data_IF_984292893667
#
_entry.id   IF_984292893667
#
_cell.length_a   1.000
_cell.length_b   1.000
_cell.length_c   1.000
_cell.angle_alpha   90.00
_cell.angle_beta   90.00
_cell.angle_gamma   90.00
#
_symmetry.space_group_name_H-M   'P 1'
#
loop_
_entity.id
_entity.type
_entity.pdbx_description
1 polymer ?
#
# COMPACT_ATOMS: atom_id res chain seq x y z
N UNK A 1 -24.82 -15.38 -4.32
CA UNK A 1 -23.79 -13.82 -3.50
C UNK A 1 -23.45 -13.09 -4.19
N UNK A 2 -23.65 -11.56 -4.18
CA UNK A 2 -23.00 -10.81 -4.94
C UNK A 2 -21.53 -10.47 -4.54
N UNK A 3 -20.86 -10.58 -5.98
CA UNK A 3 -19.21 -11.01 -5.57
C UNK A 3 -18.43 -10.03 -4.46
N UNK A 4 -18.90 -9.19 -4.55
CA UNK A 4 -18.48 -7.76 -3.66
C UNK A 4 -18.65 -7.80 -2.17
N UNK A 5 -19.97 -8.44 -1.67
CA UNK A 5 -20.11 -9.05 -0.88
C UNK A 5 -19.59 -10.23 -0.31
N UNK A 6 -19.26 -11.13 -1.24
CA UNK A 6 -18.28 -12.13 -0.89
C UNK A 6 -16.88 -11.41 -0.66
N UNK A 7 -16.12 -11.05 -1.14
CA UNK A 7 -15.18 -10.26 -1.52
C UNK A 7 -14.98 -9.27 -0.39
N UNK A 8 -15.81 -8.82 -0.14
CA UNK A 8 -15.19 -7.86 1.59
C UNK A 8 -15.85 -8.53 2.14
N UNK A 9 -16.51 -9.56 2.58
CA UNK A 9 -16.88 -10.51 3.75
C UNK A 9 -15.63 -11.13 3.92
N UNK A 10 -14.73 -11.80 3.05
CA UNK A 10 -13.41 -12.52 2.50
C UNK A 10 -12.50 -11.80 3.22
N UNK A 11 -12.12 -10.40 2.84
CA UNK A 11 -11.15 -9.56 3.48
C UNK A 11 -11.34 -9.16 4.79
N UNK A 12 -12.45 -8.89 5.06
CA UNK A 12 -13.08 -8.81 6.74
C UNK A 12 -12.29 -10.09 7.34
N UNK A 13 -12.87 -10.82 6.99
CA UNK A 13 -12.84 -12.09 7.63
C UNK A 13 -11.15 -12.41 7.92
N UNK A 14 -10.52 -12.27 6.89
CA UNK A 14 -9.09 -12.73 6.67
C UNK A 14 -8.16 -11.81 7.73
N UNK A 15 -8.89 -10.17 7.39
CA UNK A 15 -8.07 -9.49 8.58
C UNK A 15 -8.44 -9.52 9.72
N UNK A 16 -9.22 -9.18 10.44
CA UNK A 16 -10.18 -9.80 11.90
C UNK A 16 -9.18 -11.37 12.33
N UNK A 17 -8.93 -12.41 11.55
CA UNK A 17 -8.36 -12.79 11.70
C UNK A 17 -6.18 -12.82 12.36
N UNK A 18 -6.26 -11.70 11.86
CA UNK A 18 -4.46 -11.65 11.42
C UNK A 18 -4.84 -10.31 12.90
N UNK A 19 -5.53 -9.62 13.24
CA UNK A 19 -5.64 -8.69 14.04
C UNK A 19 -5.93 -9.05 15.55
N UNK A 20 -6.74 -10.15 15.45
CA UNK A 20 -6.91 -10.92 16.72
C UNK A 20 -5.98 -11.92 17.31
N UNK A 21 -4.99 -11.97 15.74
CA UNK A 21 -3.75 -13.06 16.50
C UNK A 21 -3.03 -12.30 16.75
N UNK A 22 -2.96 -11.26 16.39
CA UNK A 22 -1.58 -10.02 16.73
C UNK A 22 -1.78 -9.42 18.45
N UNK A 23 -3.22 -9.33 18.67
CA UNK A 23 -3.80 -8.82 19.86
C UNK A 23 -3.53 -9.87 21.17
N UNK A 24 -3.35 -11.20 20.27
CA UNK A 24 -3.42 -12.47 21.34
C UNK A 24 -1.75 -12.70 21.59
N UNK A 25 -1.16 -11.91 20.48
CA UNK A 25 0.59 -12.20 20.68
C UNK A 25 0.78 -11.45 21.97
N UNK A 26 0.46 -10.13 21.20
CA UNK A 26 0.57 -9.15 22.81
C UNK A 26 0.26 -9.13 23.94
N UNK A 27 -0.63 -10.05 24.42
CA UNK A 27 -1.55 -10.10 25.87
C UNK A 27 -1.22 -11.73 26.26
N UNK A 28 -0.91 -12.74 25.37
CA UNK A 28 -0.92 -13.57 26.30
C UNK A 28 1.00 -14.40 25.51
N UNK A 29 1.47 -13.53 24.77
CA UNK A 29 2.67 -14.18 24.85
C UNK A 29 3.71 -13.31 24.89
N UNK A 30 4.55 -13.41 26.07
CA UNK A 30 5.43 -12.27 26.71
C UNK A 30 7.11 -12.26 25.71
N UNK A 31 7.48 -13.15 25.57
CA UNK A 31 8.97 -13.05 24.67
C UNK A 31 8.15 -12.68 23.06
N UNK A 32 9.01 -11.80 22.75
CA UNK A 32 9.25 -12.08 21.49
C UNK A 32 10.18 -12.93 21.00
N UNK A 33 10.00 -13.83 19.73
CA UNK A 33 10.92 -14.53 19.38
C UNK A 33 10.48 -16.08 19.29
N UNK A 34 9.23 -16.13 19.66
CA UNK A 34 8.58 -17.59 19.72
C UNK A 34 8.09 -18.08 18.21
N UNK A 35 7.86 -18.98 17.95
CA UNK A 35 7.47 -19.54 16.68
C UNK A 35 5.62 -19.49 16.54
N UNK A 36 5.05 -18.59 16.93
CA UNK A 36 3.63 -18.17 17.02
C UNK A 36 3.90 -16.31 16.40
N UNK A 37 4.87 -15.71 16.92
CA UNK A 37 5.85 -14.66 16.16
C UNK A 37 5.88 -14.93 15.10
N UNK A 38 6.54 -15.82 14.75
CA UNK A 38 7.35 -16.57 13.18
C UNK A 38 6.40 -16.81 12.23
N UNK A 39 5.21 -17.40 12.54
CA UNK A 39 4.31 -17.79 11.99
C UNK A 39 2.86 -16.70 11.62
N UNK A 40 2.95 -15.93 12.26
CA UNK A 40 2.63 -14.74 12.27
C UNK A 40 3.01 -13.53 11.12
N UNK A 41 4.19 -13.42 11.30
CA UNK A 41 5.30 -12.79 10.19
C UNK A 41 4.83 -13.34 8.63
N UNK A 42 5.48 -14.69 8.64
CA UNK A 42 5.54 -15.51 7.59
C UNK A 42 4.29 -15.65 6.99
N UNK A 43 2.93 -15.54 7.26
CA UNK A 43 1.53 -15.53 7.09
C UNK A 43 0.94 -14.12 6.64
N UNK A 44 1.34 -13.34 7.78
CA UNK A 44 0.45 -11.91 7.31
C UNK A 44 0.60 -11.70 5.61
N UNK A 45 1.60 -11.89 5.02
CA UNK A 45 1.21 -11.44 3.71
C UNK A 45 0.10 -11.92 2.64
N UNK A 46 -0.21 -13.40 2.90
CA UNK A 46 -1.63 -13.59 2.45
C UNK A 46 -2.99 -12.56 2.60
N UNK A 47 -2.33 -12.14 3.32
CA UNK A 47 -3.82 -10.04 2.72
C UNK A 47 -3.31 -9.71 1.85
N UNK A 48 -2.38 -9.61 1.69
CA UNK A 48 -1.62 -9.00 0.46
C UNK A 48 -2.04 -9.42 -1.07
N UNK A 49 -1.48 -11.08 -0.75
CA UNK A 49 -2.34 -11.73 -1.61
C UNK A 49 -3.28 -11.71 -2.19
N UNK A 50 -4.20 -12.21 -1.74
CA UNK A 50 -6.01 -12.31 -1.85
C UNK A 50 -6.55 -10.51 -2.53
N UNK A 51 -5.98 -9.77 -1.66
CA UNK A 51 -6.27 -8.72 -2.22
C UNK A 51 -5.99 -7.88 -3.67
N UNK A 52 -4.44 -8.70 -4.01
CA UNK A 52 -3.74 -8.62 -5.26
C UNK A 52 -5.07 -9.38 -6.75
N UNK A 53 -5.42 -10.91 -5.82
CA UNK A 53 -6.11 -11.62 -6.49
C UNK A 53 -7.17 -10.73 -6.69
N UNK A 54 -8.17 -10.32 -5.76
CA UNK A 54 -9.52 -9.56 -5.79
C UNK A 54 -9.47 -8.53 -6.86
N UNK A 55 -8.08 -7.94 -6.80
CA UNK A 55 -7.88 -6.24 -7.53
C UNK A 55 -8.41 -7.06 -9.15
N UNK A 56 -7.29 -8.12 -9.03
CA UNK A 56 -6.94 -8.34 -10.30
C UNK A 56 -8.41 -8.85 -11.32
N UNK A 57 -9.82 -9.62 -10.47
CA UNK A 57 -10.87 -9.89 -10.43
C UNK A 57 -11.75 -8.56 -10.68
N UNK A 58 -11.47 -7.63 -9.91
CA UNK A 58 -12.08 -6.13 -10.27
C UNK A 58 -11.92 -5.85 -11.34
N UNK A 59 -10.90 -5.53 -11.48
CA UNK A 59 -9.72 -5.02 -12.85
C UNK A 59 -10.39 -5.23 -14.36
N UNK A 60 -10.75 -6.90 -14.31
CA UNK A 60 -12.02 -7.28 -15.50
C UNK A 60 -12.97 -6.36 -15.96
N UNK A 61 -13.50 -6.18 -14.93
CA UNK A 61 -14.70 -5.08 -15.00
C UNK A 61 -15.21 -3.96 -15.95
N UNK A 62 -13.60 -3.46 -15.75
CA UNK A 62 -12.93 -2.20 -16.62
C UNK A 62 -12.17 -2.78 -17.06
N UNK A 63 -11.88 -3.51 -18.17
CA UNK A 63 -11.09 -4.29 -19.47
C UNK A 63 -9.83 -4.30 -19.43
N UNK A 64 -9.33 -4.55 -17.93
CA UNK A 64 -7.79 -4.69 -17.28
C UNK A 64 -7.25 -3.42 -17.65
N UNK A 65 -6.16 -3.06 -18.65
CA UNK A 65 -5.46 -2.19 -19.43
C UNK A 65 -6.16 -1.48 -20.37
N UNK A 66 -7.02 -1.77 -20.91
CA UNK A 66 -7.78 -0.61 -21.95
C UNK A 66 -8.36 0.32 -21.57
N UNK A 67 -8.74 0.42 -20.48
CA UNK A 67 -9.59 1.52 -19.30
C UNK A 67 -7.97 2.42 -17.90
N UNK A 68 -8.59 4.00 -18.10
CA UNK A 68 -7.38 4.05 -16.83
C UNK A 68 -8.17 3.91 -15.29
N UNK A 69 -9.19 3.39 -15.40
CA UNK A 69 -9.60 2.40 -13.81
C UNK A 69 -9.17 1.37 -13.77
N UNK A 70 -9.42 0.09 -14.33
CA UNK A 70 -8.88 -1.06 -14.86
C UNK A 70 -7.15 -0.81 -14.91
N UNK A 71 -6.45 -0.23 -15.34
CA UNK A 71 -5.03 0.03 -15.16
C UNK A 71 -4.53 -0.03 -13.82
N UNK A 72 -5.63 0.96 -13.33
CA UNK A 72 -5.15 1.79 -12.06
C UNK A 72 -5.21 0.65 -10.85
N UNK A 73 -6.46 -0.02 -11.10
CA UNK A 73 -6.53 -1.38 -10.44
C UNK A 73 -5.78 -2.37 -10.20
N UNK A 74 -5.07 -2.88 -11.58
CA UNK A 74 -4.43 -3.61 -11.95
C UNK A 74 -3.16 -3.59 -11.13
N UNK A 75 -2.55 -2.13 -11.53
CA UNK A 75 -1.10 -1.76 -10.98
C UNK A 75 -1.43 -1.84 -9.41
N UNK A 76 -2.33 -1.60 -8.56
CA UNK A 76 -2.48 -1.55 -7.44
C UNK A 76 -2.26 -3.06 -6.77
N UNK A 77 -3.26 -3.96 -7.65
CA UNK A 77 -2.92 -5.38 -7.41
C UNK A 77 -1.80 -5.99 -7.44
N UNK A 78 -1.24 -5.66 -8.89
CA UNK A 78 0.35 -5.84 -9.14
C UNK A 78 1.45 -5.29 -7.52
N UNK A 79 1.04 -4.46 -7.18
CA UNK A 79 1.90 -3.96 -6.31
C UNK A 79 1.37 -5.07 -4.39
N UNK A 80 -0.12 -5.46 -4.80
CA UNK A 80 -0.13 -6.21 -3.27
C UNK A 80 0.36 -7.58 -3.85
N UNK A 81 0.15 -8.38 -4.87
CA UNK A 81 1.19 -9.55 -5.28
C UNK A 81 2.43 -9.15 -5.18
N UNK A 82 2.98 -8.50 -5.30
CA UNK A 82 4.49 -8.38 -5.12
C UNK A 82 4.64 -8.27 -3.49
N UNK A 83 4.45 -7.42 -2.93
CA UNK A 83 4.50 -7.16 -1.36
C UNK A 83 4.25 -8.97 -1.22
N UNK A 84 2.90 -9.90 -1.10
CA UNK A 84 2.63 -10.87 -0.85
C UNK A 84 3.85 -12.20 -1.57
N UNK A 85 4.53 -11.97 -2.47
CA UNK A 85 5.82 -12.33 -2.87
C UNK A 85 6.84 -12.16 -2.53
N UNK A 86 7.45 -10.82 -1.91
CA UNK A 86 8.25 -10.19 -1.07
C UNK A 86 8.13 -11.15 0.50
N UNK A 87 7.20 -11.25 1.05
CA UNK A 87 7.10 -11.64 2.32
C UNK A 87 7.06 -13.50 1.98
N UNK A 88 6.70 -14.16 1.04
CA UNK A 88 7.10 -15.46 0.60
C UNK A 88 8.68 -15.54 0.57
N UNK A 89 9.25 -14.80 -0.50
CA UNK A 89 10.53 -14.79 -0.36
C UNK A 89 11.79 -14.76 1.16
N UNK A 90 10.95 -14.16 1.98
CA UNK A 90 11.31 -13.87 3.14
C UNK A 90 10.85 -15.34 4.10
N UNK A 91 9.73 -15.67 3.97
CA UNK A 91 9.55 -16.96 4.83
C UNK A 91 10.51 -18.17 4.52
N UNK A 92 10.89 -18.47 2.37
CA UNK A 92 11.47 -19.71 2.31
C UNK A 92 13.13 -19.20 2.83
N UNK A 93 13.73 -17.91 2.99
CA UNK A 93 14.93 -17.84 3.21
C UNK A 93 15.11 -18.45 5.27
N UNK A 94 14.19 -18.23 5.53
CA UNK A 94 14.26 -18.14 7.06
C UNK A 94 13.81 -20.15 7.09
N UNK A 95 12.96 -20.63 6.76
CA UNK A 95 12.68 -21.81 7.00
C UNK A 95 13.71 -22.91 5.94
N UNK A 96 14.50 -22.52 5.15
CA UNK A 96 14.49 -23.44 4.05
C UNK A 96 16.43 -23.07 3.87
N UNK A 97 16.73 -21.93 4.34
CA UNK A 97 18.18 -21.26 4.45
C UNK A 97 18.76 -21.10 5.89
N UNK A 98 17.95 -21.12 6.77
CA UNK A 98 17.96 -20.61 8.40
C UNK A 98 18.80 -19.33 8.22
N UNK A 99 18.33 -18.37 7.49
CA UNK A 99 18.68 -17.17 7.21
C UNK A 99 17.10 -16.52 7.88
N UNK A 100 17.73 -15.84 9.40
CA UNK A 100 17.33 -15.13 10.12
C UNK A 100 17.24 -13.26 9.44
N UNK A 101 16.07 -12.49 9.32
CA UNK A 101 16.44 -11.15 9.00
C UNK A 101 17.40 -11.05 7.53
N UNK A 102 16.58 -11.63 6.81
CA UNK A 102 17.22 -11.87 5.27
C UNK A 102 17.49 -10.09 4.40
N UNK A 103 17.91 -9.28 5.38
CA UNK A 103 18.10 -7.79 5.00
C UNK A 103 19.23 -7.43 4.67
N UNK A 104 19.56 -7.03 3.40
CA UNK A 104 18.81 -7.68 2.03
C UNK A 104 19.08 -8.32 1.52
N UNK A 105 17.97 -9.10 0.60
CA UNK A 105 18.13 -10.57 -0.03
C UNK A 105 16.86 -10.41 -1.29
N UNK A 106 17.16 -11.47 -1.82
CA UNK A 106 16.05 -11.52 -3.42
C UNK A 106 14.61 -11.20 -3.17
N UNK A 107 14.09 -11.33 -1.97
CA UNK A 107 12.78 -10.45 -1.99
C UNK A 107 12.60 -9.22 -2.06
N UNK A 108 13.39 -8.37 -1.54
CA UNK A 108 13.42 -6.91 -1.66
C UNK A 108 13.34 -6.75 -3.34
N UNK A 109 13.89 -7.82 -4.72
CA UNK A 109 12.80 -6.95 -5.67
C UNK A 109 11.51 -7.02 -5.78
N UNK A 110 10.97 -7.47 -5.10
CA UNK A 110 9.42 -7.39 -4.82
C UNK A 110 8.82 -6.32 -4.17
N UNK A 111 9.51 -6.14 -3.12
CA UNK A 111 8.96 -5.18 -2.06
C UNK A 111 9.43 -4.08 -3.01
N UNK A 112 10.46 -3.79 -3.59
CA UNK A 112 11.04 -2.61 -4.75
C UNK A 112 9.91 -2.30 -5.43
N UNK A 113 9.40 -3.40 -6.65
CA UNK A 113 8.60 -3.14 -7.44
C UNK A 113 7.69 -2.62 -7.19
N UNK A 114 7.31 -2.69 -5.69
CA UNK A 114 5.30 -1.91 -5.20
C UNK A 114 5.43 -0.87 -5.18
N UNK A 115 6.99 0.11 -5.44
CA UNK A 115 7.01 1.57 -5.86
C UNK A 115 6.99 1.86 -6.78
N UNK A 116 7.14 1.74 -8.13
CA UNK A 116 6.35 2.22 -9.36
C UNK A 116 5.03 1.16 -9.77
N UNK A 117 4.78 0.37 -9.12
CA UNK A 117 3.11 0.06 -9.38
C UNK A 117 2.39 0.72 -8.59
N UNK A 118 2.17 1.49 -7.54
CA UNK A 118 1.46 2.22 -6.51
C UNK A 118 1.81 3.81 -7.10
N UNK A 119 3.08 4.05 -7.90
CA UNK A 119 3.30 5.10 -8.43
C UNK A 119 2.33 5.45 -9.86
N UNK A 120 2.39 4.19 -10.60
CA UNK A 120 1.49 3.73 -12.12
C UNK A 120 -0.21 3.81 -11.60
N UNK A 121 -0.66 2.87 -10.72
CA UNK A 121 -1.86 2.92 -9.87
C UNK A 121 -2.42 4.29 -9.61
N UNK A 122 -1.34 5.09 -9.12
CA UNK A 122 -2.17 6.68 -8.80
C UNK A 122 -1.95 7.31 -10.20
N UNK A 123 -1.25 6.92 -11.19
CA UNK A 123 -0.74 8.27 -11.97
C UNK A 123 -2.65 7.78 -12.71
N UNK A 124 -3.04 6.76 -13.14
CA UNK A 124 -4.22 6.45 -13.27
C UNK A 124 -5.30 6.47 -13.10
N UNK A 125 -5.20 6.81 -11.65
CA UNK A 125 -6.33 7.07 -10.72
C UNK A 125 -6.16 8.43 -10.90
N UNK A 126 -5.37 9.36 -10.90
CA UNK A 126 -5.46 10.82 -11.36
C UNK A 126 -5.85 11.10 -12.87
N UNK A 127 -5.91 10.02 -13.50
CA UNK A 127 -6.41 10.16 -14.79
C UNK A 127 -7.76 10.04 -14.75
N UNK A 128 -8.03 8.97 -14.17
CA UNK A 128 -9.31 8.63 -14.35
C UNK A 128 -10.65 9.54 -13.25
N UNK A 129 -9.71 10.25 -11.95
CA UNK A 129 -10.71 11.25 -11.66
C UNK A 129 -10.61 12.73 -12.43
N UNK A 130 -10.14 12.85 -13.66
CA UNK A 130 -9.94 14.08 -14.14
C UNK A 130 -8.70 14.68 -13.68
N UNK A 131 -8.23 14.82 -13.09
CA UNK A 131 -7.35 15.53 -12.20
C UNK A 131 -5.90 16.55 -12.51
N UNK A 132 -5.80 15.90 -13.79
CA UNK A 132 -5.37 16.71 -15.35
C UNK A 132 -5.87 18.43 -15.20
N UNK A 133 -7.53 18.14 -15.62
CA UNK A 133 -7.97 19.09 -15.70
C UNK A 133 -7.92 20.51 -14.10
N UNK A 134 -7.84 19.49 -12.79
CA UNK A 134 -7.48 20.58 -11.80
C UNK A 134 -6.23 21.17 -11.52
N UNK A 135 -5.37 20.60 -12.32
CA UNK A 135 -3.80 21.01 -12.36
C UNK A 135 -3.95 22.62 -13.28
N UNK A 136 -4.79 22.70 -13.84
CA UNK A 136 -4.80 24.27 -14.81
C UNK A 136 -3.89 25.49 -13.71
N UNK A 137 -4.56 25.56 -12.63
CA UNK A 137 -4.35 26.64 -11.33
C UNK A 137 -3.32 26.60 -11.13
N UNK A 138 -2.44 27.93 -10.64
CA UNK A 138 -0.69 27.95 -10.48
C UNK A 138 -0.84 27.33 -9.15
N UNK A 139 -1.78 27.52 -8.00
CA UNK A 139 -1.48 27.04 -6.87
C UNK A 139 -1.46 25.59 -6.87
N UNK A 140 -1.95 24.62 -7.28
CA UNK A 140 -2.36 23.44 -7.74
C UNK A 140 -1.11 23.08 -8.44
N UNK A 141 -0.57 23.95 -8.85
CA UNK A 141 0.59 23.02 -9.55
C UNK A 141 1.95 23.57 -8.62
N UNK A 142 1.61 24.54 -7.91
CA UNK A 142 2.62 24.75 -7.15
C UNK A 142 2.71 23.41 -5.97
N UNK A 143 1.32 23.39 -5.32
CA UNK A 143 0.93 21.65 -4.71
C UNK A 143 1.81 20.56 -5.37
N UNK A 144 1.60 20.09 -6.42
CA UNK A 144 1.99 19.02 -6.82
C UNK A 144 3.73 18.74 -7.00
N UNK A 145 4.28 20.06 -6.32
CA UNK A 145 5.75 19.96 -6.86
C UNK A 145 6.11 20.42 -5.08
N UNK A 146 5.72 20.92 -4.44
CA UNK A 146 6.03 20.98 -3.40
C UNK A 146 5.42 20.27 -1.85
N UNK A 147 4.93 19.47 -2.11
CA UNK A 147 4.51 18.38 -1.50
C UNK A 147 5.00 17.33 -1.30
N UNK A 148 5.48 16.41 -2.63
CA UNK A 148 6.35 15.52 -2.77
C UNK A 148 8.02 16.05 -2.62
N UNK A 149 8.34 17.29 -2.93
CA UNK A 149 9.78 17.90 -2.03
C UNK A 149 9.43 17.75 -0.64
N UNK A 150 8.60 18.12 0.04
CA UNK A 150 8.62 18.54 1.22
C UNK A 150 8.25 17.08 2.21
N UNK A 151 7.46 16.06 1.14
CA UNK A 151 7.93 14.71 2.10
C UNK A 151 9.40 14.00 1.77
N UNK A 152 10.14 14.23 0.66
CA UNK A 152 11.18 14.01 0.36
C UNK A 152 12.21 14.42 1.48
N UNK A 153 11.80 15.68 1.73
CA UNK A 153 12.81 16.17 2.83
C UNK A 153 12.76 16.04 4.19
N UNK A 154 11.23 15.14 4.87
CA UNK A 154 10.81 14.77 5.80
C UNK A 154 11.02 13.51 5.86
N UNK A 155 10.85 12.75 4.72
CA UNK A 155 12.10 11.50 4.90
C UNK A 155 13.28 11.62 4.94
N UNK A 156 14.09 12.19 4.39
CA UNK A 156 15.60 12.85 4.18
C UNK A 156 15.99 12.88 5.72
N UNK A 157 15.24 14.01 6.55
CA UNK A 157 15.99 14.33 7.63
C UNK A 157 15.64 12.97 8.84
N UNK A 158 14.49 12.53 8.68
CA UNK A 158 14.12 11.34 9.91
C UNK A 158 14.83 9.99 9.61
N UNK A 159 15.20 9.98 8.58
CA UNK A 159 16.03 8.18 8.01
C UNK A 159 17.28 8.57 7.60
N UNK A 160 17.76 9.70 6.40
CA UNK A 160 19.21 9.55 6.52
C UNK A 160 19.86 10.79 6.27
N UNK A 161 19.73 11.68 7.21
CA UNK A 161 20.39 12.86 7.48
C UNK A 161 21.78 12.17 8.14
N UNK A 162 22.00 10.99 9.45
CA UNK A 162 22.97 10.49 9.91
C UNK A 162 23.25 9.30 9.64
N UNK A 163 22.60 9.14 8.76
CA UNK A 163 23.14 7.76 7.89
C UNK A 163 24.71 7.54 7.37
N UNK A 164 25.18 6.45 8.02
CA UNK A 164 27.04 6.33 7.98
C UNK A 164 26.54 5.16 6.61
N UNK A 165 27.44 5.12 5.87
CA UNK A 165 27.39 4.29 4.42
C UNK A 165 28.75 3.98 4.27
N UNK A 166 29.67 4.21 4.71
CA UNK A 166 30.90 4.25 4.27
C UNK A 166 31.56 2.73 4.31
N UNK A 167 31.01 1.86 5.37
CA UNK A 167 31.53 0.34 5.25
C UNK A 167 30.03 -0.31 4.92
N UNK A 168 29.09 0.07 3.92
CA UNK A 168 28.04 -0.61 3.59
C UNK A 168 27.69 -0.81 2.25
N UNK A 169 27.64 -2.20 1.88
CA UNK A 169 27.44 -2.39 0.14
C UNK A 169 26.41 -1.94 -0.38
N UNK A 170 26.86 -1.21 -1.54
CA UNK A 170 26.17 -0.75 -2.55
C UNK A 170 24.82 -1.05 -2.20
N UNK A 171 23.90 -2.16 -2.66
CA UNK A 171 22.86 -2.57 -2.40
C UNK A 171 22.22 -2.40 -1.45
N UNK A 172 22.73 -2.19 -0.11
CA UNK A 172 21.70 -1.96 1.46
C UNK A 172 21.75 -0.16 1.20
N UNK A 173 23.00 0.70 0.86
CA UNK A 173 22.94 1.98 0.83
C UNK A 173 22.00 2.28 -0.53
N UNK A 174 21.45 1.54 -1.21
CA UNK A 174 20.56 2.08 -2.48
C UNK A 174 19.13 1.83 -2.23
N UNK A 175 18.93 0.58 -1.19
CA UNK A 175 17.80 0.15 -0.65
C UNK A 175 17.21 0.88 0.28
N UNK A 176 18.22 1.27 1.08
CA UNK A 176 17.82 2.90 2.39
C UNK A 176 17.61 3.66 1.96
N UNK A 177 18.10 3.93 0.67
CA UNK A 177 17.61 5.30 0.07
C UNK A 177 16.31 5.25 -0.71
N UNK A 178 15.99 4.37 -1.78
CA UNK A 178 14.99 4.28 -2.24
C UNK A 178 13.68 3.75 -1.80
N UNK A 179 13.63 3.02 -0.59
CA UNK A 179 12.47 2.72 0.32
C UNK A 179 12.13 4.37 1.11
N UNK A 180 12.35 5.32 1.53
CA UNK A 180 12.12 6.30 2.10
C UNK A 180 11.64 6.86 1.25
N UNK A 181 12.81 7.44 0.18
CA UNK A 181 12.32 8.07 -0.80
C UNK A 181 10.80 7.72 -1.97
N UNK A 182 10.73 6.60 -2.11
CA UNK A 182 10.22 5.81 -3.33
C UNK A 182 8.92 5.66 -2.33
N UNK A 183 8.71 5.86 -1.25
CA UNK A 183 7.17 5.43 -0.71
C UNK A 183 6.78 7.33 -0.46
N UNK A 184 7.72 7.95 0.12
CA UNK A 184 7.02 9.35 -0.23
C UNK A 184 6.62 9.76 -1.07
N UNK A 185 7.54 9.44 -2.50
CA UNK A 185 6.76 9.54 -3.64
C UNK A 185 5.04 9.43 -4.32
N UNK A 186 5.56 8.17 -3.91
CA UNK A 186 3.83 7.67 -4.27
C UNK A 186 2.96 8.29 -2.91
N UNK A 187 2.80 7.99 -1.88
CA UNK A 187 2.44 8.46 -0.74
C UNK A 187 2.06 10.10 -0.81
N UNK A 188 2.91 11.04 -1.01
CA UNK A 188 2.78 12.79 -1.68
C UNK A 188 1.58 12.81 -2.86
N UNK A 189 2.23 11.72 -3.84
CA UNK A 189 1.20 11.89 -5.14
C UNK A 189 -0.17 11.33 -4.72
N UNK A 190 -0.63 10.11 -3.86
CA UNK A 190 -1.88 10.03 -2.91
C UNK A 190 -2.24 10.80 -2.73
N UNK A 191 -2.28 11.89 -2.02
CA UNK A 191 -1.92 13.10 -0.87
C UNK A 191 -2.37 13.81 -2.06
N UNK A 192 -2.08 14.08 -2.77
CA UNK A 192 -2.31 15.54 -4.38
C UNK A 192 -3.85 14.78 -4.95
N UNK A 193 -3.62 13.72 -5.46
CA UNK A 193 -4.94 13.14 -6.06
C UNK A 193 -6.14 13.28 -5.34
N UNK A 194 -5.98 12.86 -4.14
CA UNK A 194 -7.02 13.05 -3.02
C UNK A 194 -7.56 14.59 -3.22
N UNK A 195 -6.79 15.41 -2.88
CA UNK A 195 -6.84 16.98 -2.79
C UNK A 195 -7.66 17.45 -4.00
N UNK A 196 -7.13 17.18 -5.11
CA UNK A 196 -7.55 17.47 -6.31
C UNK A 196 -9.02 16.82 -6.78
N UNK A 197 -9.00 15.54 -6.30
CA UNK A 197 -10.40 14.67 -6.65
C UNK A 197 -11.62 15.98 -5.77
N UNK A 198 -11.35 16.51 -5.02
CA UNK A 198 -12.60 17.19 -4.40
C UNK A 198 -13.16 17.83 -5.54
N UNK A 199 -14.40 17.89 -5.33
CA UNK A 199 -15.80 17.75 -6.30
C UNK A 199 -15.88 17.89 -8.19
N UNK A 200 -14.83 16.50 -8.53
CA UNK A 200 -14.77 16.02 -9.54
C UNK A 200 -15.65 14.51 -9.75
N UNK A 201 -16.44 14.45 -10.84
CA UNK A 201 -17.62 13.36 -10.68
C UNK A 201 -18.64 13.05 -9.63
N UNK A 202 -18.97 14.21 -9.08
CA UNK A 202 -19.97 14.36 -7.96
C UNK A 202 -19.50 13.84 -6.76
N UNK A 203 -18.06 13.79 -6.39
CA UNK A 203 -17.48 13.19 -5.10
C UNK A 203 -17.45 11.32 -5.22
N UNK A 204 -18.13 10.89 -6.26
CA UNK A 204 -17.83 9.29 -6.05
C UNK A 204 -16.48 8.67 -5.91
N UNK A 205 -15.41 9.60 -6.66
CA UNK A 205 -14.33 8.91 -6.80
C UNK A 205 -13.41 9.62 -5.19
N UNK A 206 -14.14 10.16 -4.67
CA UNK A 206 -13.35 11.06 -3.33
C UNK A 206 -13.08 9.49 -2.41
N UNK A 207 -14.17 9.27 -2.38
CA UNK A 207 -14.34 8.01 -1.19
C UNK A 207 -13.23 6.79 -1.33
N UNK A 208 -13.31 6.61 -2.29
CA UNK A 208 -12.11 5.59 -2.66
C UNK A 208 -10.46 6.03 -2.87
N UNK A 209 -10.34 7.21 -3.25
CA UNK A 209 -8.81 7.39 -3.49
C UNK A 209 -8.31 7.52 -1.86
N UNK A 210 -9.28 8.27 -0.76
CA UNK A 210 -9.27 7.88 0.50
C UNK A 210 -8.87 7.06 0.98
N UNK A 211 -9.73 5.93 0.78
CA UNK A 211 -8.97 4.62 1.13
C UNK A 211 -7.64 4.39 0.80
N UNK A 212 -7.08 4.69 -0.69
CA UNK A 212 -5.74 4.29 -0.88
C UNK A 212 -4.95 4.99 -0.40
N UNK A 213 -5.27 6.28 -0.58
CA UNK A 213 -4.26 7.27 0.69
C UNK A 213 -4.18 6.51 2.08
N UNK A 214 -5.23 6.47 2.80
CA UNK A 214 -5.10 5.86 3.87
C UNK A 214 -4.15 4.37 4.05
N UNK A 215 -4.24 3.57 2.86
CA UNK A 215 -3.52 2.34 3.02
C UNK A 215 -2.07 2.75 2.56
N UNK A 216 -1.72 3.41 1.56
CA UNK A 216 -0.33 3.88 1.58
C UNK A 216 0.36 4.79 2.79
N UNK A 217 -0.66 5.27 3.92
CA UNK A 217 0.25 5.89 4.71
C UNK A 217 0.45 4.68 5.47
N UNK A 218 -0.96 4.03 5.89
CA UNK A 218 0.12 2.60 6.82
C UNK A 218 0.90 1.66 6.16
N UNK A 219 1.19 1.81 5.22
CA UNK A 219 2.37 1.54 3.63
C UNK A 219 3.70 1.85 4.27
N UNK A 220 3.52 3.44 4.20
CA UNK A 220 4.61 4.03 4.69
C UNK A 220 5.01 4.20 6.27
N UNK A 221 3.93 4.05 6.96
CA UNK A 221 4.48 3.85 8.78
C UNK A 221 4.98 2.62 8.76
N UNK A 222 4.61 1.46 8.23
CA UNK A 222 5.11 0.25 8.51
C UNK A 222 6.49 -0.07 7.82
N UNK A 223 6.67 0.54 6.89
CA UNK A 223 8.09 0.44 6.27
C UNK A 223 8.72 1.23 7.13
N UNK A 224 8.46 2.52 7.50
CA UNK A 224 9.30 3.44 8.22
C UNK A 224 9.36 2.58 9.25
N UNK A 225 8.68 2.31 10.14
CA UNK A 225 8.86 1.66 11.90
C UNK A 225 9.63 0.10 11.25
N UNK A 226 9.79 -0.73 10.34
CA UNK A 226 10.67 -1.72 10.17
C UNK A 226 12.07 -0.91 10.16
N UNK A 227 11.93 -0.22 9.33
CA UNK A 227 13.68 0.20 8.92
C UNK A 227 14.51 1.12 10.29
N UNK A 228 13.29 1.66 11.09
CA UNK A 228 13.54 1.88 12.43
C UNK A 228 14.64 1.23 13.76
N UNK A 229 13.26 -0.05 13.73
CA UNK A 229 13.08 -1.15 14.29
C UNK A 229 14.73 -2.15 13.94
N UNK A 230 14.97 -2.36 13.02
CA UNK A 230 15.74 -3.05 12.07
C UNK A 230 17.13 -2.29 12.47
N UNK A 231 17.35 -1.06 12.35
CA UNK A 231 18.45 0.16 12.76
C UNK A 231 18.52 -0.07 14.52
N UNK A 232 17.58 0.28 15.22
CA UNK A 232 17.63 -0.03 16.63
C UNK A 232 17.81 -1.38 17.53
N UNK A 233 17.81 -2.40 15.80
CA UNK A 233 18.06 -3.39 16.76
C UNK A 233 16.87 -4.37 17.70
N UNK A 234 15.38 -3.50 17.10
CA UNK A 234 14.18 -3.84 18.20
C UNK A 234 13.36 -4.44 17.31
N UNK A 235 13.47 -4.07 16.09
CA UNK A 235 12.97 -5.13 15.15
C UNK A 235 12.45 -6.76 15.54
N UNK A 236 11.48 -7.36 15.95
CA UNK A 236 11.10 -8.57 16.08
C UNK A 236 9.97 -8.92 15.09
N UNK A 237 9.58 -10.50 14.83
CA UNK A 237 8.55 -11.62 14.07
C UNK A 237 6.92 -10.94 15.21
N UNK A 238 5.76 -10.61 13.99
CA UNK A 238 4.68 -10.05 14.87
C UNK A 238 4.95 -9.14 15.47
N UNK A 239 5.65 -7.78 15.27
CA UNK A 239 5.70 -6.70 16.00
C UNK A 239 4.88 -5.39 16.04
N UNK A 240 5.24 -4.38 15.48
CA UNK A 240 3.92 -3.47 15.59
C UNK A 240 4.14 -3.17 13.73
N UNK A 241 5.40 -3.07 13.08
CA UNK A 241 5.23 -2.95 11.83
C UNK A 241 4.20 -3.83 11.12
N UNK A 242 4.63 -4.86 11.43
CA UNK A 242 3.61 -6.39 10.51
C UNK A 242 1.93 -5.93 10.73
N UNK A 243 1.50 -5.51 12.12
CA UNK A 243 0.30 -5.36 11.76
C UNK A 243 0.08 -3.97 10.96
N UNK A 244 0.88 -2.96 11.15
CA UNK A 244 0.34 -1.76 10.07
C UNK A 244 0.43 -2.15 8.68
N UNK A 245 1.48 -3.34 8.51
CA UNK A 245 1.29 -3.86 6.84
C UNK A 245 -0.06 -4.78 6.18
N UNK A 246 -0.63 -5.41 7.59
CA UNK A 246 -1.70 -6.35 7.68
C UNK A 246 -2.44 -5.22 7.47
N UNK A 247 -3.05 -3.67 7.94
CA UNK A 247 -3.42 -2.93 7.94
C UNK A 247 -3.20 -2.21 7.07
N UNK A 248 -2.61 -1.72 5.89
CA UNK A 248 -2.69 -1.17 4.85
C UNK A 248 -3.02 -2.17 3.79
N UNK A 249 -3.01 -3.81 3.86
CA UNK A 249 -3.37 -4.57 2.67
C UNK A 249 -4.83 -4.55 2.84
N UNK A 250 -5.14 -4.60 3.84
CA UNK A 250 -6.68 -4.84 4.17
C UNK A 250 -7.50 -3.46 3.68
N UNK A 251 -6.93 -2.11 3.75
CA UNK A 251 -7.30 -0.85 3.21
C UNK A 251 -7.02 -0.65 1.82
N UNK A 252 -6.13 -0.98 1.40
CA UNK A 252 -6.00 -1.37 -0.12
C UNK A 252 -6.97 -2.34 -0.75
N UNK A 253 -7.39 -2.96 -0.40
CA UNK A 253 -8.46 -4.89 -0.65
C UNK A 253 -9.71 -3.65 -1.12
N UNK A 254 -10.04 -2.93 0.59
CA UNK A 254 -11.52 -2.39 0.32
C UNK A 254 -11.53 -1.43 -0.51
N UNK A 255 -10.01 -0.49 -1.08
CA UNK A 255 -10.08 0.25 -1.85
C UNK A 255 -10.97 -0.37 -3.20
N UNK A 256 -9.83 -1.32 -3.75
CA UNK A 256 -9.95 -2.03 -5.18
C UNK A 256 -11.59 -2.77 -5.08
N UNK A 257 -11.90 -3.51 -3.86
CA UNK A 257 -13.65 -3.51 -3.94
C UNK A 257 -14.76 -2.52 -4.59
N UNK A 258 -14.19 -1.48 -3.62
CA UNK A 258 -15.00 -0.24 -3.93
C UNK A 258 -15.15 0.22 -5.13
N UNK A 259 -14.22 0.09 -6.38
CA UNK A 259 -14.36 0.18 -7.90
C UNK A 259 -15.57 -0.42 -8.19
N UNK A 260 -15.77 -1.70 -7.72
CA UNK A 260 -16.86 -2.39 -8.43
C UNK A 260 -18.20 -1.93 -8.54
N UNK A 261 -19.10 -0.82 -8.05
CA UNK A 261 -20.07 -0.05 -8.50
C UNK A 261 -19.90 1.54 -8.51
N UNK A 262 -18.91 1.56 -9.23
CA UNK A 262 -18.50 3.54 -10.09
C UNK A 262 -19.79 3.32 -11.06
N UNK A 263 -20.31 2.72 -11.95
CA UNK A 263 -20.69 3.11 -13.00
C UNK A 263 -22.21 3.08 -12.54
N UNK A 264 -22.81 2.32 -11.70
CA UNK A 264 -24.23 2.20 -10.71
C UNK A 264 -23.93 3.81 -10.18
N UNK A 265 -23.14 4.17 -9.26
CA UNK A 265 -23.48 5.42 -8.38
C UNK A 265 -23.37 6.64 -9.41
N UNK A 266 -22.23 6.20 -10.08
CA UNK A 266 -22.07 7.60 -11.68
C UNK A 266 -24.09 7.74 -12.37
N UNK A 267 -24.36 6.50 -12.41
CA UNK A 267 -25.92 6.61 -12.75
C UNK A 267 -26.89 7.04 -11.96
N UNK A 268 -27.21 6.41 -10.74
CA UNK A 268 -27.96 7.32 -9.70
C UNK A 268 -27.45 8.87 -9.29
N UNK A 269 -26.27 9.00 -9.62
CA UNK A 269 -26.47 10.97 -9.44
C UNK A 269 -26.94 11.26 -10.57
N UNK A 270 -26.16 10.76 -12.41
CA UNK A 270 -26.88 11.49 -12.83
C UNK A 270 -28.34 11.85 -13.07
N UNK A 271 -29.09 10.68 -12.91
CA UNK A 271 -30.63 10.43 -12.61
C UNK A 271 -31.18 11.48 -11.55
N UNK A 272 -30.26 11.69 -10.57
CA UNK A 272 -30.75 12.14 -9.17
C UNK A 272 -31.17 14.08 -9.46
N UNK A 273 -29.86 14.10 -10.34
CA UNK A 273 -29.37 15.92 -11.23
C UNK A 273 -30.21 16.23 -12.32
N UNK A 274 -31.56 15.17 -12.74
CA UNK A 274 -31.87 15.53 -13.79
C UNK A 274 -33.57 15.70 -13.56
N UNK A 275 -34.01 15.31 -12.14
CA UNK A 275 -35.23 15.05 -11.62
C UNK A 275 -35.24 16.41 -10.94
N UNK A 276 -33.79 17.03 -10.57
CA UNK A 276 -33.82 18.78 -9.51
C UNK A 276 -33.88 19.96 -10.73
#
# INVERSE_FOLDING_TARGET
>A
MNKRIAFSALSIVLFLFYFIWWLYLKQFVPEPYTALNDYYADTYGIMAGVGGLIGLMVATKYGFLKSYVGKAITFFSLGLISQFLGQLSYTILFYVYDIENAYPAFGEVFFLATIPFYIFGLWFIGKASGVSVSLIGFKNRISAVLLPLAMIGASYSLFLRNYDSQDLPFNIVFLDYVYPIGQAIFFSLALLIFYLTNNILGGVMRSRVLFILFSLLFQYIADSLFIFETRAETWYPGGPSDLMFVISYFLMTMALIRFENIEDELRKRREANVSN
#
